data_IF_824467340704
#
_entry.id   IF_824467340704
#
_cell.length_a   1.000
_cell.length_b   1.000
_cell.length_c   1.000
_cell.angle_alpha   90.00
_cell.angle_beta   90.00
_cell.angle_gamma   90.00
#
_symmetry.space_group_name_H-M   'P 1'
#
loop_
_entity.id
_entity.type
_entity.pdbx_description
1 polymer ?
#
# COMPACT_ATOMS: atom_id res chain seq x y z
N UNK A 1 -22.08 -3.51 -26.41
CA UNK A 1 -23.14 -4.45 -26.71
C UNK A 1 -24.36 -4.65 -25.45
N UNK A 2 -23.18 -5.35 -24.18
CA UNK A 2 -23.64 -5.54 -23.00
C UNK A 2 -24.59 -4.59 -22.33
N UNK A 3 -24.34 -3.35 -21.94
CA UNK A 3 -24.93 -2.01 -21.67
C UNK A 3 -25.85 -1.82 -21.88
N UNK A 4 -26.65 -1.96 -22.65
CA UNK A 4 -27.98 -1.70 -23.38
C UNK A 4 -28.76 -2.92 -23.71
N UNK A 5 -28.27 -3.93 -23.45
CA UNK A 5 -29.16 -5.29 -23.27
C UNK A 5 -29.88 -5.15 -20.97
N UNK A 6 -28.74 -4.91 -20.76
CA UNK A 6 -29.07 -4.38 -19.13
C UNK A 6 -29.47 -3.88 -18.65
N UNK A 7 -29.48 -2.51 -19.46
CA UNK A 7 -30.13 -1.45 -19.48
C UNK A 7 -31.48 -1.52 -19.41
N UNK A 8 -32.06 -2.67 -21.19
CA UNK A 8 -33.75 -2.60 -21.49
C UNK A 8 -34.00 -3.84 -20.37
N UNK A 9 -33.28 -5.00 -19.82
CA UNK A 9 -34.01 -5.51 -19.02
C UNK A 9 -33.81 -5.24 -17.55
N UNK A 10 -33.46 -4.06 -16.64
CA UNK A 10 -33.50 -3.23 -15.94
C UNK A 10 -35.08 -2.25 -16.03
N UNK A 11 -35.29 -1.84 -16.92
CA UNK A 11 -36.32 -0.89 -17.25
C UNK A 11 -37.36 -1.84 -17.66
N UNK A 12 -37.26 -3.17 -18.19
CA UNK A 12 -38.71 -4.01 -18.21
C UNK A 12 -38.94 -4.60 -16.48
N UNK A 13 -38.26 -5.37 -16.01
CA UNK A 13 -38.33 -5.17 -14.76
C UNK A 13 -39.13 -4.41 -13.95
N UNK A 14 -38.27 -2.88 -13.71
CA UNK A 14 -39.24 -1.79 -12.90
C UNK A 14 -40.55 -1.57 -13.68
N UNK A 15 -40.73 -1.49 -14.97
CA UNK A 15 -41.80 -1.33 -15.62
C UNK A 15 -43.01 -2.57 -15.35
N UNK A 16 -42.33 -3.82 -15.59
CA UNK A 16 -43.25 -5.31 -14.84
C UNK A 16 -43.70 -4.76 -12.95
N UNK A 17 -43.00 -4.46 -12.00
CA UNK A 17 -43.13 -3.46 -11.21
C UNK A 17 -44.23 -2.68 -11.18
N UNK A 18 -44.47 -2.27 -12.02
CA UNK A 18 -45.77 -1.24 -11.67
C UNK A 18 -45.64 0.72 -11.66
N UNK A 19 -44.03 0.28 -12.39
CA UNK A 19 -43.50 1.99 -12.38
C UNK A 19 -43.83 2.20 -14.51
N UNK A 20 -44.62 3.44 -14.40
CA UNK A 20 -44.56 4.04 -15.63
C UNK A 20 -43.01 3.71 -16.75
N UNK A 21 -43.61 3.41 -18.08
CA UNK A 21 -42.31 3.36 -18.90
C UNK A 21 -41.31 4.47 -18.88
N UNK A 22 -42.36 5.21 -18.70
CA UNK A 22 -41.39 7.31 -18.70
C UNK A 22 -40.19 6.94 -17.19
N UNK A 23 -40.80 6.27 -16.32
CA UNK A 23 -40.20 7.02 -14.77
C UNK A 23 -39.32 5.48 -14.69
N UNK A 24 -39.53 4.61 -15.37
CA UNK A 24 -38.75 3.22 -15.42
C UNK A 24 -37.25 3.34 -16.22
N UNK A 25 -37.43 4.15 -17.14
CA UNK A 25 -36.45 4.37 -18.10
C UNK A 25 -35.23 5.53 -17.22
N UNK A 26 -36.16 6.43 -16.95
CA UNK A 26 -35.93 7.40 -15.95
C UNK A 26 -34.83 7.15 -14.61
N UNK A 27 -35.18 5.96 -13.89
CA UNK A 27 -34.59 6.02 -12.99
C UNK A 27 -33.31 4.76 -13.15
N UNK A 28 -33.75 4.15 -13.92
CA UNK A 28 -32.66 3.25 -14.95
C UNK A 28 -31.67 3.93 -15.22
N UNK A 29 -31.74 5.15 -15.97
CA UNK A 29 -30.50 5.91 -16.40
C UNK A 29 -30.28 6.10 -14.98
N UNK A 30 -30.14 6.83 -14.09
CA UNK A 30 -30.33 7.54 -12.35
C UNK A 30 -28.96 6.58 -12.19
N UNK A 31 -29.76 5.49 -12.31
CA UNK A 31 -28.95 4.15 -11.30
C UNK A 31 -27.53 3.65 -11.74
N UNK A 32 -27.89 3.56 -13.28
CA UNK A 32 -26.22 3.20 -13.80
C UNK A 32 -25.47 4.88 -14.05
N UNK A 33 -25.97 5.54 -13.91
CA UNK A 33 -24.94 7.05 -13.96
C UNK A 33 -24.58 7.65 -12.38
N UNK A 34 -25.13 6.53 -11.34
CA UNK A 34 -24.44 6.66 -9.78
C UNK A 34 -23.33 5.76 -9.39
N UNK A 35 -23.83 4.53 -10.09
CA UNK A 35 -22.60 2.91 -10.26
C UNK A 35 -21.90 3.30 -10.81
N UNK A 36 -21.60 4.19 -12.26
CA UNK A 36 -20.96 4.58 -12.97
C UNK A 36 -19.89 5.74 -12.08
N UNK A 37 -20.79 6.74 -11.31
CA UNK A 37 -19.87 7.48 -10.51
C UNK A 37 -18.93 6.92 -9.22
N UNK A 38 -19.74 5.96 -8.41
CA UNK A 38 -19.36 5.01 -7.41
C UNK A 38 -17.94 4.24 -8.09
N UNK A 39 -18.21 3.38 -9.22
CA UNK A 39 -17.00 3.01 -10.02
C UNK A 39 -15.87 3.53 -10.47
N UNK A 40 -15.95 4.95 -10.87
CA UNK A 40 -15.22 5.69 -11.61
C UNK A 40 -14.37 6.32 -9.91
N UNK A 41 -14.73 6.56 -9.20
CA UNK A 41 -14.37 6.83 -7.92
C UNK A 41 -13.57 5.78 -7.47
N UNK A 42 -14.07 4.14 -7.32
CA UNK A 42 -13.12 3.55 -6.79
C UNK A 42 -12.24 3.24 -7.78
N UNK A 43 -12.52 3.46 -8.71
CA UNK A 43 -11.11 3.06 -9.91
C UNK A 43 -9.56 4.45 -9.36
N UNK A 44 -10.52 5.41 -9.29
CA UNK A 44 -9.81 6.66 -9.74
C UNK A 44 -8.56 6.44 -7.79
N UNK A 45 -9.63 5.56 -6.74
CA UNK A 45 -8.74 5.10 -5.77
C UNK A 45 -7.47 3.95 -5.94
N UNK A 46 -8.20 3.27 -6.74
CA UNK A 46 -7.32 2.04 -7.20
C UNK A 46 -6.00 2.35 -7.77
N UNK A 47 -5.89 3.58 -8.75
CA UNK A 47 -5.01 3.74 -9.28
C UNK A 47 -3.55 4.37 -8.09
N UNK A 48 -4.03 4.82 -7.21
CA UNK A 48 -3.75 5.78 -6.04
C UNK A 48 -2.93 4.70 -5.23
N UNK A 49 -3.63 3.59 -4.80
CA UNK A 49 -3.63 2.57 -4.19
C UNK A 49 -2.16 1.31 -4.42
N UNK A 50 -2.63 1.41 -5.99
CA UNK A 50 -1.49 0.77 -6.65
C UNK A 50 -0.29 0.84 -6.78
N UNK A 51 0.22 2.63 -6.79
CA UNK A 51 1.09 3.14 -6.64
C UNK A 51 1.45 3.17 -5.54
N UNK A 52 0.90 3.28 -4.13
CA UNK A 52 1.27 3.18 -2.87
C UNK A 52 2.05 1.41 -2.73
N UNK A 53 0.55 0.83 -3.16
CA UNK A 53 1.11 -0.85 -2.56
C UNK A 53 2.78 -1.51 -3.18
N UNK A 54 2.52 -0.62 -4.48
CA UNK A 54 4.07 -1.32 -5.16
C UNK A 54 5.34 -0.57 -4.63
N UNK A 55 4.99 0.89 -4.18
CA UNK A 55 6.32 1.09 -3.61
C UNK A 55 6.55 0.73 -1.98
N UNK A 56 5.40 0.35 -1.16
CA UNK A 56 5.65 0.18 0.10
C UNK A 56 6.29 -1.62 0.03
N UNK A 57 5.91 -2.15 -0.91
CA UNK A 57 6.32 -3.54 -1.66
C UNK A 57 7.93 -3.34 -1.74
N UNK A 58 8.57 -2.86 -2.33
CA UNK A 58 9.53 -2.42 -2.72
C UNK A 58 10.56 -1.67 -1.11
N UNK A 59 9.98 -1.05 -0.95
CA UNK A 59 10.35 -0.58 0.72
C UNK A 59 10.50 -1.98 1.55
N UNK A 60 9.46 -2.57 1.92
CA UNK A 60 9.56 -3.64 2.35
C UNK A 60 10.57 -4.75 1.65
N UNK A 61 10.82 -5.37 0.74
CA UNK A 61 11.60 -6.01 0.30
C UNK A 61 13.15 -5.42 0.88
N UNK A 62 13.42 -4.20 0.32
CA UNK A 62 14.85 -3.57 0.06
C UNK A 62 15.07 -3.68 2.16
N UNK A 63 13.89 -3.58 2.63
CA UNK A 63 14.53 -3.67 4.08
C UNK A 63 14.65 -4.82 4.30
N UNK A 64 13.84 -5.89 4.36
CA UNK A 64 13.79 -7.08 4.21
C UNK A 64 15.51 -7.73 4.03
N UNK A 65 16.05 -7.53 2.74
CA UNK A 65 17.20 -7.65 1.90
C UNK A 65 18.45 -7.06 2.79
N UNK A 66 18.21 -6.02 3.47
CA UNK A 66 19.20 -5.06 3.81
C UNK A 66 19.19 -5.85 5.20
N UNK A 67 18.18 -6.33 6.13
CA UNK A 67 18.52 -6.51 7.26
C UNK A 67 19.43 -8.18 7.20
N UNK A 68 18.74 -9.10 6.20
CA UNK A 68 19.70 -10.38 5.12
C UNK A 68 20.80 -10.63 5.23
N UNK A 69 21.15 -9.08 4.39
CA UNK A 69 22.36 -9.09 3.44
C UNK A 69 23.81 -8.10 4.93
N UNK A 70 23.21 -7.88 5.88
CA UNK A 70 23.94 -7.91 6.69
C UNK A 70 25.16 -6.93 6.91
N UNK A 71 25.55 -5.86 5.73
CA UNK A 71 25.92 -5.05 4.97
C UNK A 71 25.98 -4.01 6.23
N UNK A 72 25.16 -3.53 6.86
CA UNK A 72 25.23 -2.16 7.92
C UNK A 72 25.58 -2.73 9.19
N UNK A 73 25.56 -4.38 9.58
CA UNK A 73 26.55 -4.51 11.35
C UNK A 73 28.24 -3.95 11.38
N UNK A 74 28.43 -3.38 10.19
CA UNK A 74 29.78 -3.25 10.33
C UNK A 74 30.30 -2.08 11.13
N UNK A 75 29.10 -1.04 11.36
CA UNK A 75 29.31 0.15 12.17
C UNK A 75 30.08 0.13 13.43
N UNK A 76 30.05 -1.33 14.00
CA UNK A 76 30.49 -1.91 15.70
C UNK A 76 31.28 -2.44 15.45
N UNK A 77 32.63 -2.56 14.97
CA UNK A 77 34.11 -3.11 14.98
C UNK A 77 34.73 -1.99 16.05
N UNK A 78 34.07 -1.74 17.06
CA UNK A 78 35.29 -0.95 17.88
C UNK A 78 36.63 -1.42 17.96
N UNK A 79 37.55 -0.51 17.22
CA UNK A 79 39.12 -1.07 17.90
C UNK A 79 39.13 -1.48 18.97
N UNK A 80 39.67 -2.78 19.14
CA UNK A 80 39.83 -3.53 20.26
C UNK A 80 40.81 -2.25 20.76
N UNK A 81 40.75 -2.24 22.36
CA UNK A 81 41.74 -0.96 22.69
C UNK A 81 43.21 -1.59 23.54
N UNK A 82 43.88 -2.00 22.54
CA UNK A 82 44.83 -2.16 22.50
C UNK A 82 45.20 -2.02 24.19
N UNK A 83 45.37 -3.37 24.90
CA UNK A 83 45.96 -3.75 26.46
C UNK A 83 47.54 -3.55 26.07
N UNK A 84 47.90 -2.24 26.23
CA UNK A 84 49.22 -2.32 26.36
C UNK A 84 49.96 -0.90 26.99
N UNK A 85 48.95 -0.01 27.70
CA UNK A 85 49.59 0.31 29.02
C UNK A 85 49.23 -0.39 30.50
N UNK A 86 50.25 -1.40 30.60
CA UNK A 86 51.04 -2.20 31.76
C UNK A 86 51.21 -0.74 32.46
N UNK A 87 50.11 -0.71 33.59
CA UNK A 87 50.77 0.24 34.78
C UNK A 87 51.67 -0.80 35.37
N UNK A 88 52.90 -0.73 35.26
CA UNK A 88 54.26 -1.43 36.25
C UNK A 88 54.51 -0.59 37.60
N UNK A 89 54.07 -0.07 38.13
CA UNK A 89 54.89 -0.08 39.76
C UNK A 89 56.17 0.35 40.07
N UNK A 90 55.83 1.83 40.95
CA UNK A 90 56.87 1.86 41.76
C UNK A 90 57.53 0.75 42.72
N UNK A 91 59.11 1.04 42.80
CA UNK A 91 59.31 0.65 43.95
C UNK A 91 60.29 2.50 44.46
N UNK A 92 59.69 2.53 45.60
CA UNK A 92 60.52 3.79 46.32
C UNK A 92 61.56 2.66 47.27
N UNK A 93 63.07 3.27 47.08
CA UNK A 93 63.70 2.75 48.14
C UNK A 93 64.72 4.36 47.84
N UNK A 94 64.40 4.79 49.76
CA UNK A 94 65.27 4.38 50.46
C UNK A 94 66.71 4.71 50.26
N UNK A 95 67.71 5.75 50.44
CA UNK A 95 68.91 5.79 50.74
C UNK A 95 69.28 7.14 51.36
#
# INVERSE_FOLDING_TARGET
>A
MQVNAELADLIYRLTAHGLSPTTAKSVSFYMVLVNAKIASLAHAFQDLFTVLSVTDFIMLLSSIGMTLSGKDRRLVQKEAPSASHIIRELPHKVS
#
